data_IF_991665405621
#
_entry.id   IF_991665405621
#
_cell.length_a   1.000
_cell.length_b   1.000
_cell.length_c   1.000
_cell.angle_alpha   90.00
_cell.angle_beta   90.00
_cell.angle_gamma   90.00
#
_symmetry.space_group_name_H-M   'P 1'
#
loop_
_entity.id
_entity.type
_entity.pdbx_description
1 polymer ?
#
# COMPACT_ATOMS: atom_id res chain seq x y z
N UNK A 1 -6.69 -0.55 -0.28
CA UNK A 1 -5.04 -0.51 -0.31
C UNK A 1 -4.25 0.22 -0.19
N UNK A 2 -3.39 0.85 -0.90
CA UNK A 2 -2.32 1.61 -0.27
C UNK A 2 -1.39 1.95 -1.38
N UNK A 3 -1.03 3.09 -1.63
CA UNK A 3 0.07 3.95 -2.79
C UNK A 3 1.13 4.63 -1.94
N UNK A 4 2.11 3.83 -2.73
CA UNK A 4 3.46 4.85 -1.94
C UNK A 4 4.06 5.69 -2.90
N UNK A 5 4.62 5.95 -2.92
CA UNK A 5 5.58 6.93 -3.54
C UNK A 5 7.02 7.52 -2.84
N UNK A 6 8.23 6.55 -3.14
CA UNK A 6 9.63 7.21 -2.64
C UNK A 6 10.67 7.37 -3.20
N UNK A 7 11.45 8.02 -2.38
CA UNK A 7 12.51 8.74 -3.62
C UNK A 7 13.62 7.75 -4.00
N UNK A 8 14.93 7.23 -4.52
CA UNK A 8 15.53 6.81 -4.91
C UNK A 8 16.95 7.58 -4.85
N UNK A 9 18.31 6.90 -5.00
CA UNK A 9 19.89 7.54 -5.12
C UNK A 9 20.14 8.49 -3.72
N UNK A 10 21.02 8.83 -3.66
CA UNK A 10 21.43 10.17 -2.87
C UNK A 10 21.22 11.32 -2.96
N UNK A 11 21.07 12.09 -1.74
CA UNK A 11 21.06 13.40 -1.39
C UNK A 11 22.16 14.10 -0.98
N UNK A 12 22.76 14.52 -0.58
CA UNK A 12 23.86 14.76 0.17
C UNK A 12 24.64 13.20 0.92
N UNK A 13 24.15 13.54 2.37
CA UNK A 13 24.69 12.29 3.12
C UNK A 13 23.58 11.75 3.66
N UNK A 14 22.26 11.87 2.81
CA UNK A 14 21.16 11.04 2.55
C UNK A 14 21.25 9.78 1.63
N UNK A 15 21.07 8.69 2.12
CA UNK A 15 20.69 7.53 1.18
C UNK A 15 18.96 7.15 0.91
N UNK A 16 18.46 7.54 0.06
CA UNK A 16 17.09 6.74 -0.52
C UNK A 16 16.62 5.66 -0.89
N UNK A 17 15.97 4.60 -0.70
CA UNK A 17 15.75 3.00 -1.33
C UNK A 17 14.66 2.87 -2.30
N UNK A 18 14.08 4.05 -2.62
CA UNK A 18 13.23 3.61 -3.65
C UNK A 18 12.05 3.09 -3.10
N UNK A 19 11.71 1.86 -4.06
CA UNK A 19 10.40 0.92 -3.46
C UNK A 19 8.94 0.96 -3.23
N UNK A 20 9.03 2.17 -4.19
CA UNK A 20 7.72 2.64 -4.26
C UNK A 20 6.78 1.59 -4.61
N UNK A 21 5.45 1.36 -4.83
CA UNK A 21 4.71 0.38 -4.05
C UNK A 21 3.21 0.52 -4.35
N UNK A 22 2.30 0.09 -4.97
CA UNK A 22 1.11 -0.35 -5.00
C UNK A 22 0.75 -1.73 -4.56
N UNK A 23 0.50 -1.75 -2.89
CA UNK A 23 -0.31 -2.79 -2.02
C UNK A 23 -1.97 -2.78 -2.35
N UNK A 24 -2.60 -4.33 -2.32
CA UNK A 24 -3.81 -4.69 -2.38
C UNK A 24 -4.33 -4.41 -0.83
N UNK A 25 -5.95 -4.69 -0.99
CA UNK A 25 -6.16 -4.75 0.52
C UNK A 25 -6.11 -6.03 1.08
N UNK A 26 -5.60 -6.83 0.50
CA UNK A 26 -4.84 -8.20 1.06
C UNK A 26 -3.43 -7.70 2.33
N UNK A 27 -2.71 -7.01 1.05
CA UNK A 27 -1.74 -7.06 2.41
C UNK A 27 -0.46 -7.25 0.91
N UNK A 28 -0.90 -7.85 -0.48
CA UNK A 28 -0.05 -8.38 -1.48
C UNK A 28 0.45 -7.24 -2.49
N UNK A 29 1.50 -7.21 -2.81
CA UNK A 29 2.32 -6.55 -3.91
C UNK A 29 1.93 -6.18 -5.25
N UNK A 30 1.15 -5.48 -4.86
CA UNK A 30 0.42 -5.33 -7.02
C UNK A 30 1.99 -4.81 -7.99
N UNK A 31 2.02 -3.88 -7.54
CA UNK A 31 3.44 -3.40 -8.23
C UNK A 31 4.63 -2.75 -7.56
N UNK A 32 5.83 -2.67 -8.11
CA UNK A 32 6.60 -1.82 -7.33
C UNK A 32 8.09 -1.51 -8.03
N UNK A 33 8.34 -0.31 -7.29
CA UNK A 33 9.83 0.00 -8.17
C UNK A 33 10.45 -0.78 -7.13
N UNK A 34 11.90 -1.10 -7.77
CA UNK A 34 13.03 -1.69 -6.93
C UNK A 34 14.00 -0.03 -6.42
N UNK A 35 15.27 -0.39 -6.42
CA UNK A 35 16.53 0.05 -5.92
C UNK A 35 16.43 1.54 -6.81
N UNK A 36 16.15 1.31 -8.34
CA UNK A 36 16.25 2.07 -9.41
C UNK A 36 14.99 3.24 -9.63
N UNK A 37 14.95 3.99 -10.09
CA UNK A 37 14.14 5.01 -10.34
C UNK A 37 13.43 4.42 -11.57
N UNK A 38 12.00 4.54 -11.49
CA UNK A 38 10.96 3.85 -12.43
C UNK A 38 9.65 4.06 -11.74
N UNK A 39 8.88 3.61 -12.70
CA UNK A 39 7.33 3.72 -12.49
C UNK A 39 6.27 2.01 -11.94
N UNK A 40 5.91 2.25 -10.59
CA UNK A 40 4.86 1.58 -10.75
C UNK A 40 3.69 1.00 -10.91
N UNK A 41 3.18 0.77 -11.87
CA UNK A 41 1.88 0.65 -12.40
C UNK A 41 0.96 -0.40 -11.91
N UNK A 42 -0.27 -0.01 -11.67
CA UNK A 42 -1.53 -1.36 -11.52
C UNK A 42 -2.68 -0.44 -12.02
N UNK A 43 -3.65 -1.44 -12.79
CA UNK A 43 -5.06 -1.33 -12.65
C UNK A 43 -5.90 -2.06 -11.39
N UNK A 44 -6.80 -1.45 -11.04
CA UNK A 44 -7.63 -2.12 -10.27
C UNK A 44 -8.98 -1.35 -10.19
N UNK A 45 -10.14 -2.29 -10.06
CA UNK A 45 -11.15 -2.43 -9.88
C UNK A 45 -11.41 -2.07 -8.22
N UNK A 46 -11.37 -0.33 -7.75
CA UNK A 46 -11.15 -0.18 -6.66
C UNK A 46 -12.49 -0.36 -5.59
N UNK A 47 -13.75 -0.34 -6.28
CA UNK A 47 -14.92 -0.92 -5.56
C UNK A 47 -15.40 -2.27 -5.14
N UNK A 48 -14.68 -3.17 -6.20
CA UNK A 48 -14.75 -4.68 -6.16
C UNK A 48 -13.48 -5.15 -5.14
N UNK A 49 -12.85 -4.42 -5.17
CA UNK A 49 -11.35 -5.05 -4.51
C UNK A 49 -11.68 -4.54 -2.91
N UNK A 50 -12.30 -3.58 -2.44
CA UNK A 50 -12.80 -3.09 -1.28
C UNK A 50 -13.87 -3.94 -0.77
N UNK A 51 -15.06 -4.12 -1.51
CA UNK A 51 -16.03 -5.22 -1.12
C UNK A 51 -15.76 -6.79 -0.73
N UNK A 52 -14.71 -6.74 -1.48
CA UNK A 52 -14.16 -8.05 -1.53
C UNK A 52 -13.23 -8.46 -0.14
N UNK A 53 -12.43 -7.41 0.12
CA UNK A 53 -11.99 -7.41 1.43
C UNK A 53 -12.33 -7.38 2.36
N UNK A 54 -13.99 -7.01 2.47
CA UNK A 54 -14.83 -7.24 3.35
C UNK A 54 -15.78 -8.34 3.90
N UNK A 55 -15.59 -9.12 2.95
CA UNK A 55 -16.86 -9.96 3.03
C UNK A 55 -16.35 -11.08 4.22
N UNK A 56 -15.12 -11.71 4.26
CA UNK A 56 -14.34 -12.93 5.07
C UNK A 56 -14.78 -12.32 6.77
N UNK A 57 -14.31 -11.08 6.67
CA UNK A 57 -13.91 -10.49 8.06
C UNK A 57 -13.75 -8.72 7.76
N UNK A 58 -14.88 -8.01 8.23
CA UNK A 58 -15.18 -6.50 8.53
C UNK A 58 -14.56 -5.89 9.81
N UNK A 59 -13.08 -5.53 10.02
CA UNK A 59 -12.25 -5.34 11.40
C UNK A 59 -13.05 -3.94 11.64
N UNK A 60 -13.74 -3.13 11.10
CA UNK A 60 -13.94 -1.77 10.82
C UNK A 60 -15.22 -2.20 12.12
N UNK A 61 -16.42 -2.97 11.71
CA UNK A 61 -17.28 -3.22 12.36
C UNK A 61 -17.26 -3.87 13.64
N UNK A 62 -16.19 -4.93 13.74
CA UNK A 62 -15.57 -5.33 15.04
C UNK A 62 -14.50 -4.83 15.58
N UNK A 63 -14.89 -3.01 15.92
CA UNK A 63 -13.24 -2.45 17.06
C UNK A 63 -14.78 -2.12 17.81
N UNK A 64 -13.57 -2.09 18.86
CA UNK A 64 -13.65 -1.42 20.38
C UNK A 64 -13.49 -0.63 20.16
N UNK A 65 -13.46 1.05 20.42
CA UNK A 65 -13.32 2.21 20.32
C UNK A 65 -13.15 2.58 22.04
N UNK A 66 -13.99 1.91 22.90
CA UNK A 66 -13.77 1.95 24.37
C UNK A 66 -12.77 1.14 24.89
N UNK A 67 -12.01 0.24 24.02
CA UNK A 67 -10.31 -0.30 24.82
C UNK A 67 -9.45 0.55 24.72
N UNK A 68 -9.07 1.69 23.34
CA UNK A 68 -8.61 2.51 23.45
C UNK A 68 -8.76 4.01 23.27
N UNK A 69 -9.00 4.43 23.88
CA UNK A 69 -10.04 5.75 24.00
C UNK A 69 -8.84 6.24 25.36
#
# INVERSE_FOLDING_TARGET
MVVSANQTGTMGRLRFLGQSKVVGPGGDVLARTWAKAGLAVAELDVAGEVARSRTVLSHLAERRPEAYS
#
